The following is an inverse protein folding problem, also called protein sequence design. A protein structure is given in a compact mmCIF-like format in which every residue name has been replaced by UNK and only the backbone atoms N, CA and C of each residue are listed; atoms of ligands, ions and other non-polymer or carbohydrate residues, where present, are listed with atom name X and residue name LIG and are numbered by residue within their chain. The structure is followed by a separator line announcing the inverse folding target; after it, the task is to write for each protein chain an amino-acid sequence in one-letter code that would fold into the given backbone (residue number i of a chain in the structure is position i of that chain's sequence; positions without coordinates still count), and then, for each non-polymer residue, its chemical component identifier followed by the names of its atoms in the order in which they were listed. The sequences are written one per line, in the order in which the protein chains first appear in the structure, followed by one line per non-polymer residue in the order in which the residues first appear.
data_IF_421434922889
#
_entry.id   IF_421434922889
#
_cell.length_a   1.000
_cell.length_b   1.000
_cell.length_c   1.000
_cell.angle_alpha   90.00
_cell.angle_beta   90.00
_cell.angle_gamma   90.00
#
_symmetry.space_group_name_H-M   'P 1'
#
loop_
_entity.id
_entity.type
_entity.pdbx_description
1 polymer ?
#
# COMPACT_ATOMS: atom_id res chain seq x y z
N UNK A 1 6.89 -18.12 -7.33
CA UNK A 1 5.90 -19.27 -7.60
C UNK A 1 5.50 -20.06 -6.77
N UNK A 2 4.46 -20.97 -7.09
CA UNK A 2 4.18 -21.62 -5.93
C UNK A 2 5.08 -23.27 -5.83
N UNK A 3 5.35 -23.64 -4.97
CA UNK A 3 6.06 -25.23 -5.09
C UNK A 3 5.17 -26.10 -3.79
N UNK A 4 5.52 -27.16 -5.13
CA UNK A 4 4.80 -28.25 -3.69
C UNK A 4 5.99 -29.60 -3.11
N UNK A 5 6.25 -29.91 -2.48
CA UNK A 5 7.13 -30.01 -1.60
C UNK A 5 7.13 -31.72 -0.43
N UNK A 6 7.58 -32.56 -0.61
CA UNK A 6 7.30 -33.96 0.27
C UNK A 6 8.15 -33.87 1.51
N UNK A 7 7.92 -33.47 2.85
CA UNK A 7 8.95 -33.81 4.10
C UNK A 7 9.49 -35.14 3.99
N UNK A 8 10.70 -34.84 5.02
CA UNK A 8 10.98 -36.33 5.62
C UNK A 8 9.71 -37.34 6.39
N UNK A 9 8.55 -36.63 7.08
CA UNK A 9 7.73 -37.42 7.06
C UNK A 9 6.75 -37.44 6.20
N UNK A 10 7.03 -37.66 5.27
CA UNK A 10 6.20 -38.39 4.12
C UNK A 10 5.09 -37.19 3.57
N UNK A 11 4.91 -36.10 4.62
CA UNK A 11 3.90 -34.81 3.99
C UNK A 11 3.87 -34.02 3.14
N UNK A 12 2.67 -33.96 2.19
CA UNK A 12 3.51 -33.01 1.28
C UNK A 12 2.59 -31.64 1.85
N UNK A 13 3.46 -30.88 1.32
CA UNK A 13 3.46 -29.15 1.83
C UNK A 13 3.42 -28.28 0.39
N UNK A 14 3.21 -27.30 0.20
CA UNK A 14 3.24 -26.24 -0.51
C UNK A 14 3.67 -24.85 0.01
N UNK A 15 4.65 -23.99 -1.10
CA UNK A 15 4.91 -23.45 -0.32
C UNK A 15 5.10 -21.97 -1.80
N UNK A 16 4.89 -20.63 -1.02
CA UNK A 16 5.70 -19.73 -2.08
C UNK A 16 6.77 -19.42 -1.91
N UNK A 17 7.77 -19.03 -3.32
CA UNK A 17 8.89 -18.82 -3.57
C UNK A 17 9.24 -17.74 -4.36
N UNK A 18 9.74 -16.49 -3.53
CA UNK A 18 10.15 -15.57 -4.54
C UNK A 18 11.89 -15.29 -4.34
N UNK A 19 12.71 -14.15 -5.49
CA UNK A 19 13.91 -14.08 -5.25
C UNK A 19 13.94 -13.43 -3.66
N UNK A 20 15.19 -13.97 -2.93
CA UNK A 20 15.67 -13.02 -1.86
C UNK A 20 16.13 -11.37 -1.77
N UNK A 21 15.96 -10.33 -1.49
CA UNK A 21 15.86 -9.22 -1.00
C UNK A 21 16.66 -9.18 0.05
N UNK A 22 18.19 -8.75 -0.90
CA UNK A 22 19.31 -8.17 -0.36
C UNK A 22 19.57 -6.45 0.51
N UNK A 23 19.23 -6.38 1.36
CA UNK A 23 18.78 -5.27 2.35
C UNK A 23 18.29 -4.60 2.75
N UNK A 24 18.17 -3.54 3.77
CA UNK A 24 17.24 -3.11 5.00
C UNK A 24 15.89 -3.24 4.53
N UNK A 25 15.11 -4.67 4.76
CA UNK A 25 13.57 -4.68 4.95
C UNK A 25 12.99 -3.34 5.43
N UNK A 26 11.79 -2.91 5.23
CA UNK A 26 11.49 -1.48 5.48
C UNK A 26 10.01 -2.04 5.16
N UNK A 27 8.89 -1.36 6.28
CA UNK A 27 7.52 -1.42 6.13
C UNK A 27 7.58 -0.51 6.31
N UNK A 28 6.64 0.54 4.86
CA UNK A 28 6.02 1.88 4.64
C UNK A 28 5.15 2.20 5.30
N UNK A 29 3.96 1.24 4.81
CA UNK A 29 2.92 1.29 5.62
C UNK A 29 2.57 -0.23 6.25
N UNK A 30 1.32 0.08 6.67
CA UNK A 30 0.65 -1.76 6.90
C UNK A 30 -0.40 -1.73 6.71
N UNK A 31 -1.58 -2.94 6.81
CA UNK A 31 -3.25 -2.76 6.21
C UNK A 31 -4.13 -2.31 7.01
N UNK A 32 -3.82 -1.19 7.84
CA UNK A 32 -4.53 -0.50 8.70
C UNK A 32 -4.38 1.21 9.09
N UNK A 33 -3.97 1.54 9.99
CA UNK A 33 -3.84 2.69 10.57
C UNK A 33 -1.68 2.89 10.78
N UNK A 34 -1.16 2.58 10.03
CA UNK A 34 0.31 3.23 10.15
C UNK A 34 0.80 3.39 8.67
N UNK A 35 1.38 4.27 8.78
CA UNK A 35 2.44 5.32 7.70
C UNK A 35 3.57 5.60 8.42
N UNK A 36 4.57 5.40 7.60
CA UNK A 36 6.10 5.94 8.50
C UNK A 36 5.83 7.79 8.50
N UNK A 37 5.99 8.61 9.37
CA UNK A 37 5.82 9.77 9.27
C UNK A 37 6.99 10.55 8.18
N UNK A 38 6.66 11.37 8.14
CA UNK A 38 7.37 12.53 7.01
C UNK A 38 8.62 12.95 7.44
N UNK A 39 8.88 12.67 8.83
CA UNK A 39 9.99 13.30 9.46
C UNK A 39 11.03 12.13 9.31
N UNK A 40 10.33 10.84 9.24
CA UNK A 40 11.11 9.84 9.22
C UNK A 40 12.37 9.24 7.95
N UNK A 41 14.24 9.02 8.03
CA UNK A 41 14.62 8.67 7.38
C UNK A 41 14.09 7.97 6.13
N UNK A 42 13.61 6.82 6.41
CA UNK A 42 12.55 6.27 5.10
C UNK A 42 11.77 6.33 4.53
N UNK A 43 10.65 7.34 5.21
CA UNK A 43 9.64 8.11 4.39
C UNK A 43 9.71 8.34 2.61
N UNK A 44 8.84 7.88 2.00
CA UNK A 44 8.44 7.95 0.44
C UNK A 44 7.07 8.55 0.32
N UNK A 45 6.92 9.53 0.05
CA UNK A 45 6.26 10.64 -0.50
C UNK A 45 5.47 9.82 -2.25
N UNK A 46 6.45 8.98 -2.57
CA UNK A 46 6.12 8.43 -3.96
C UNK A 46 5.15 7.12 -3.09
N UNK A 47 5.83 6.32 -2.17
CA UNK A 47 5.00 5.66 -2.03
C UNK A 47 3.37 5.51 -0.99
N UNK A 48 3.68 6.67 -0.21
CA UNK A 48 2.52 7.18 -0.05
C UNK A 48 1.42 7.64 -0.89
N UNK A 49 1.83 8.59 -2.40
CA UNK A 49 1.45 8.48 -3.01
C UNK A 49 0.57 7.28 -3.92
N UNK A 50 1.63 6.11 -3.40
CA UNK A 50 1.24 5.35 -4.87
C UNK A 50 -0.16 4.60 -4.30
N UNK A 51 -0.22 4.36 -2.73
CA UNK A 51 -1.47 4.13 -2.30
C UNK A 51 -2.67 4.48 -2.32
N UNK A 52 -2.63 5.97 -2.39
CA UNK A 52 -3.89 6.67 -2.64
C UNK A 52 -4.54 7.07 -4.53
N UNK A 53 -3.33 6.81 -5.27
CA UNK A 53 -3.54 6.51 -6.56
C UNK A 53 -4.23 5.25 -7.17
N UNK A 54 -3.96 4.25 -6.34
CA UNK A 54 -4.48 2.69 -6.42
C UNK A 54 -5.88 2.57 -6.20
N UNK A 55 -6.37 3.50 -5.29
CA UNK A 55 -7.79 3.75 -5.19
C UNK A 55 -8.21 4.68 -6.16
N UNK A 56 -7.84 6.08 -6.15
CA UNK A 56 -8.31 6.66 -6.92
C UNK A 56 -8.46 6.16 -8.79
N UNK A 57 -7.53 6.01 -9.29
CA UNK A 57 -7.49 4.81 -10.76
C UNK A 57 -8.86 3.50 -10.66
N UNK A 58 -8.94 2.97 -9.63
CA UNK A 58 -9.63 2.12 -9.27
C UNK A 58 -10.94 2.68 -9.14
N UNK A 59 -11.36 4.41 -8.89
CA UNK A 59 -12.62 4.41 -8.65
C UNK A 59 -12.77 4.01 -7.15
N UNK A 60 -12.20 4.01 -6.49
CA UNK A 60 -12.35 3.60 -5.09
C UNK A 60 -13.07 1.75 -4.98
N UNK A 61 -12.53 1.15 -5.83
CA UNK A 61 -12.89 -0.21 -5.71
C UNK A 61 -11.66 -1.36 -5.26
N UNK A 62 -10.78 -0.82 -5.47
CA UNK A 62 -9.32 -1.31 -4.08
C UNK A 62 -8.29 -0.41 -4.31
N UNK A 63 -7.53 -0.72 -3.33
CA UNK A 63 -6.15 0.06 -2.65
C UNK A 63 -4.90 -0.81 -2.13
N UNK A 64 -3.80 -0.90 -2.12
CA UNK A 64 -2.87 -1.37 -2.66
C UNK A 64 -2.42 -0.87 -1.11
N UNK A 65 -2.25 -1.84 0.21
CA UNK A 65 -1.33 -1.13 1.56
C UNK A 65 -0.99 -2.22 1.87
N UNK A 66 -0.17 -1.79 2.97
CA UNK A 66 1.04 -3.12 3.88
C UNK A 66 2.12 -2.61 2.57
N UNK A 67 2.46 -1.68 2.30
CA UNK A 67 3.73 -1.22 1.69
C UNK A 67 5.18 -1.65 2.18
N UNK A 68 5.45 -2.94 1.44
CA UNK A 68 7.08 -3.29 2.47
C UNK A 68 7.55 -4.01 1.13
N UNK A 69 9.28 -3.78 1.41
CA UNK A 69 9.88 -4.32 1.04
C UNK A 69 11.44 -4.14 0.84
N UNK A 70 12.36 -3.75 -0.08
CA UNK A 70 13.61 -2.89 0.13
C UNK A 70 13.82 -1.92 -0.83
N UNK A 71 14.60 -0.74 -0.61
CA UNK A 71 14.74 -0.04 -1.40
C UNK A 71 16.19 0.51 -1.94
N UNK A 72 16.23 1.19 -3.14
CA UNK A 72 17.94 0.76 -3.60
C UNK A 72 18.91 1.99 -2.90
N UNK A 73 19.92 1.60 -2.87
CA UNK A 73 21.29 2.58 -2.57
C UNK A 73 20.99 3.99 -3.10
N UNK A 74 19.92 4.12 -4.14
CA UNK A 74 20.06 5.51 -4.44
C UNK A 74 18.84 6.17 -4.06
N UNK A 75 18.16 5.17 -3.47
CA UNK A 75 16.55 5.82 -3.48
C UNK A 75 15.54 5.64 -4.26
N UNK A 76 15.93 5.34 -5.41
CA UNK A 76 14.90 5.75 -7.00
C UNK A 76 14.23 4.70 -7.16
N UNK A 77 14.58 3.57 -6.51
CA UNK A 77 14.03 1.93 -7.02
C UNK A 77 13.39 1.41 -5.38
N UNK A 78 12.25 0.57 -5.62
CA UNK A 78 11.58 -0.22 -4.91
C UNK A 78 11.03 -1.51 -5.00
N UNK A 79 11.87 -2.57 -4.52
CA UNK A 79 11.54 -4.04 -4.76
C UNK A 79 10.51 -4.03 -3.36
N UNK A 80 8.87 -3.74 -4.02
CA UNK A 80 8.60 -4.51 -2.71
C UNK A 80 7.80 -5.91 -2.86
N UNK A 81 7.51 -6.30 -1.56
CA UNK A 81 6.64 -7.85 -1.71
C UNK A 81 5.26 -7.63 -0.69
N UNK A 82 4.70 -9.04 -0.60
CA UNK A 82 3.72 -9.13 0.49
C UNK A 82 2.61 -7.82 0.51
N UNK A 83 1.95 -7.38 -0.58
CA UNK A 83 1.29 -6.17 -0.64
C UNK A 83 0.27 -6.84 0.51
N UNK A 84 -0.85 -5.98 1.14
CA UNK A 84 -2.22 -6.59 1.35
C UNK A 84 -3.28 -5.61 0.71
N UNK A 85 -4.57 -6.11 0.37
CA UNK A 85 -5.22 -5.57 -0.86
C UNK A 85 -6.77 -5.10 0.04
N UNK A 86 -6.95 -3.77 -0.28
CA UNK A 86 -8.27 -3.62 0.45
C UNK A 86 -9.19 -3.62 -0.73
N UNK A 87 -10.24 -4.66 -0.93
CA UNK A 87 -10.97 -4.19 -1.76
C UNK A 87 -12.79 -4.47 -1.37
N UNK A 88 -14.02 -3.31 -2.13
CA UNK A 88 -15.20 -3.55 -1.91
C UNK A 88 -15.66 -4.71 -1.57
N UNK A 89 -14.87 -6.36 -2.50
CA UNK A 89 -15.03 -7.37 -2.24
C UNK A 89 -14.02 -7.55 -1.55
N UNK A 90 -14.55 -8.13 -0.26
CA UNK A 90 -13.84 -8.58 1.33
C UNK A 90 -13.45 -9.97 1.00
N UNK A 91 -13.72 -10.81 -0.11
CA UNK A 91 -13.67 -12.05 -0.48
C UNK A 91 -12.59 -12.22 -1.17
N UNK A 92 -11.98 -11.38 -1.16
CA UNK A 92 -10.77 -11.58 -2.44
C UNK A 92 -9.82 -10.92 -1.59
N UNK A 93 -8.71 -11.43 -1.93
CA UNK A 93 -7.39 -10.92 -1.22
C UNK A 93 -6.82 -11.41 0.06
N UNK A 94 -8.05 -12.16 0.92
CA UNK A 94 -8.10 -13.07 1.87
C UNK A 94 -7.36 -12.16 2.98
N UNK A 95 -7.38 -12.98 3.88
CA UNK A 95 -8.05 -12.20 5.22
C UNK A 95 -7.29 -10.88 5.41
N UNK A 96 -6.05 -10.18 5.07
CA UNK A 96 -5.70 -8.86 5.03
C UNK A 96 -6.48 -7.94 4.63
N UNK A 97 -7.66 -8.32 3.70
CA UNK A 97 -8.70 -7.59 2.93
C UNK A 97 -9.58 -6.75 4.13
N UNK A 98 -9.32 -5.53 4.86
CA UNK A 98 -10.45 -5.05 5.66
C UNK A 98 -11.38 -4.45 5.13
N UNK A 99 -11.32 -4.29 4.04
CA UNK A 99 -12.72 -3.69 2.78
C UNK A 99 -12.41 -2.31 2.78
N UNK A 100 -13.86 -1.58 2.74
CA UNK A 100 -13.81 0.15 2.64
C UNK A 100 -13.70 0.57 4.45
N UNK A 101 -13.32 0.20 5.00
CA UNK A 101 -12.68 0.04 6.73
C UNK A 101 -11.67 0.39 6.77
N UNK A 102 -10.79 -0.05 6.26
CA UNK A 102 -9.42 -0.32 5.84
C UNK A 102 -8.87 1.00 5.31
N UNK A 103 -9.66 0.91 4.06
CA UNK A 103 -9.37 2.17 3.53
C UNK A 103 -9.16 3.96 4.00
N UNK A 104 -10.47 3.44 4.44
CA UNK A 104 -10.47 5.01 5.31
C UNK A 104 -9.62 4.96 6.66
N UNK A 105 -9.14 3.89 6.92
CA UNK A 105 -7.86 3.80 7.80
C UNK A 105 -6.66 4.58 7.31
N UNK A 106 -6.28 4.18 6.72
CA UNK A 106 -5.27 4.56 5.61
C UNK A 106 -5.73 5.78 5.22
N UNK A 107 -6.34 6.45 4.90
CA UNK A 107 -6.74 7.81 4.22
C UNK A 107 -6.80 8.97 6.09
N UNK A 108 -6.74 7.95 6.71
CA UNK A 108 -7.15 8.82 7.99
C UNK A 108 -5.74 9.50 8.62
N UNK A 109 -4.74 8.64 8.19
CA UNK A 109 -3.51 8.88 8.44
C UNK A 109 -2.68 9.65 7.12
N UNK A 110 -3.38 9.38 5.91
CA UNK A 110 -2.66 9.82 5.05
C UNK A 110 -2.83 11.87 4.60
N UNK A 111 -1.50 12.31 4.14
CA UNK A 111 -1.44 13.17 3.96
C UNK A 111 -1.36 13.77 2.72
N UNK A 112 -1.97 14.36 1.57
CA UNK A 112 -1.85 14.58 0.20
C UNK A 112 -0.39 15.27 0.05
N UNK A 113 0.57 14.86 -0.67
CA UNK A 113 1.81 15.12 -0.57
C UNK A 113 2.14 15.76 -1.84
N UNK A 114 3.39 16.20 -2.14
CA UNK A 114 4.18 16.72 -3.89
C UNK A 114 3.59 15.97 -4.65
N UNK A 115 3.47 14.63 -4.44
CA UNK A 115 3.33 13.69 -5.78
C UNK A 115 1.79 12.88 -5.75
N UNK A 116 0.94 13.04 -4.98
CA UNK A 116 -0.06 13.13 -4.81
C UNK A 116 -1.23 14.74 -6.13
N UNK A 117 -0.63 15.88 -5.47
CA UNK A 117 -0.43 16.75 -6.30
C UNK A 117 -0.08 16.66 -7.85
N UNK A 118 1.00 16.24 -8.17
CA UNK A 118 1.75 16.30 -9.31
C UNK A 118 0.78 15.28 -10.11
N UNK A 119 0.03 14.33 -9.68
CA UNK A 119 -0.72 13.12 -10.18
C UNK A 119 -2.43 13.96 -9.82
N UNK A 120 -2.81 14.58 -9.42
CA UNK A 120 -3.70 15.32 -9.33
C UNK A 120 -4.83 14.72 -8.82
N UNK A 121 -4.53 13.89 -7.59
CA UNK A 121 -4.91 13.23 -6.98
C UNK A 121 -5.92 13.69 -6.21
N UNK A 122 -7.76 13.68 -6.04
CA UNK A 122 -8.68 14.59 -5.45
C UNK A 122 -8.38 13.84 -3.95
N UNK A 123 -8.56 14.43 -2.99
CA UNK A 123 -8.38 14.45 -1.20
C UNK A 123 -9.49 13.28 -0.76
N UNK A 124 -9.10 12.51 -0.03
CA UNK A 124 -9.86 11.60 0.09
C UNK A 124 -10.91 12.16 1.53
N UNK A 125 -12.09 12.09 1.73
CA UNK A 125 -13.01 12.54 2.98
C UNK A 125 -12.77 12.60 4.15
N UNK A 126 -11.79 10.79 4.31
CA UNK A 126 -11.60 10.90 5.59
C UNK A 126 -9.81 11.49 5.82
N UNK A 127 -9.46 12.17 4.72
CA UNK A 127 -7.64 12.77 4.79
C UNK A 127 -7.54 13.95 6.14
N UNK A 128 -6.65 13.85 7.54
CA UNK A 128 -6.58 14.92 7.75
C UNK A 128 -6.94 16.60 7.37
N UNK A 129 -7.79 17.16 7.21
CA UNK A 129 -7.76 18.51 6.66
C UNK A 129 -8.59 19.12 5.39
N UNK A 130 -9.35 17.66 5.29
CA UNK A 130 -10.20 17.89 3.93
C UNK A 130 -11.16 19.07 4.28
N UNK A 131 -11.29 19.47 3.13
CA UNK A 131 -12.74 20.85 3.28
C UNK A 131 -13.39 20.31 1.90
N UNK A 132 -14.79 20.25 2.09
CA UNK A 132 -15.59 20.52 0.76
C UNK A 132 -15.74 21.44 -0.29
N UNK A 133 -14.98 22.88 0.63
CA UNK A 133 -14.73 23.74 -0.20
C UNK A 133 -14.12 24.01 -1.58
N UNK A 134 -13.32 22.87 -1.97
CA UNK A 134 -12.41 22.57 -2.35
C UNK A 134 -12.65 22.13 -3.95
N UNK A 135 -12.88 22.47 -4.54
CA UNK A 135 -13.37 21.93 -6.13
C UNK A 135 -12.54 22.23 -6.53
N UNK A 136 -11.45 21.21 -7.31
CA UNK A 136 -10.59 22.03 -8.65
C UNK A 136 -11.96 21.90 -9.56
N UNK A 137 -11.23 22.73 -10.69
CA UNK A 137 -12.11 23.16 -11.72
C UNK A 137 -11.93 21.76 -12.25
N UNK A 138 -12.80 21.63 -12.97
CA UNK A 138 -13.28 21.08 -14.15
C UNK A 138 -12.36 21.07 -15.55
N UNK A 139 -11.42 20.92 -16.03
CA UNK A 139 -10.52 21.04 -17.58
C UNK A 139 -10.46 20.22 -17.94
#
# INVERSE_FOLDING_TARGET
MAVKFKNSDGIIRHATIESILEGDFIKWSNNADYMKAEEDKDFSATLSAFTDWTYEITKGYLMIVDVQGIKSPSGEEFILTDPAIHCKNTDRFGGTNLGVEGMNLFFSKHKCNSMCRALKLLPHSACPGFSEHGTLPVV
#
